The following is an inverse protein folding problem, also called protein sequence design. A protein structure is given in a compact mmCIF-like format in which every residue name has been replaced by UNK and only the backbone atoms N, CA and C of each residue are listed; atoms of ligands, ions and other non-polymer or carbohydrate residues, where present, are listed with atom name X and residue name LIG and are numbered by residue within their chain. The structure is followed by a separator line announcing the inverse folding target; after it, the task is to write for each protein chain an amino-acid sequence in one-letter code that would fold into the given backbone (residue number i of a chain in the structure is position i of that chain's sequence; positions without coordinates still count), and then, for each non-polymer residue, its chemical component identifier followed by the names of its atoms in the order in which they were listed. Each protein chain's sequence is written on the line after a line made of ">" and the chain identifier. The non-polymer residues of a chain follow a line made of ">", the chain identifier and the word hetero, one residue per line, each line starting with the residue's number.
data_IF_019523092457
#
_entry.id   IF_019523092457
#
_cell.length_a   1.000
_cell.length_b   1.000
_cell.length_c   1.000
_cell.angle_alpha   90.00
_cell.angle_beta   90.00
_cell.angle_gamma   90.00
#
_symmetry.space_group_name_H-M   'P 1'
#
loop_
_entity.id
_entity.type
_entity.pdbx_description
1 polymer ?
#
# COMPACT_ATOMS: atom_id res chain seq x y z
N UNK A 1 13.97 20.86 -19.47
CA UNK A 1 13.48 19.35 -18.25
C UNK A 1 12.57 19.12 -19.30
N UNK A 2 12.40 17.50 -19.63
CA UNK A 2 11.30 16.92 -20.39
C UNK A 2 10.44 16.66 -18.85
N UNK A 3 9.14 16.89 -19.25
CA UNK A 3 7.84 16.48 -18.05
C UNK A 3 7.17 15.57 -19.06
N UNK A 4 6.79 15.11 -17.88
CA UNK A 4 5.51 13.66 -18.36
C UNK A 4 4.74 13.98 -18.93
N UNK A 5 3.90 13.54 -20.15
CA UNK A 5 2.92 13.76 -20.67
C UNK A 5 1.84 13.43 -19.74
N UNK A 6 0.63 14.13 -19.49
CA UNK A 6 -0.40 14.08 -18.63
C UNK A 6 -0.95 12.68 -18.45
N UNK A 7 -0.98 11.98 -19.76
CA UNK A 7 -1.03 10.23 -19.29
C UNK A 7 -0.05 9.23 -18.59
N UNK A 8 1.41 9.57 -18.55
CA UNK A 8 2.63 9.17 -18.10
C UNK A 8 2.18 9.51 -16.61
N UNK A 9 2.11 10.91 -16.13
CA UNK A 9 1.85 11.41 -15.29
C UNK A 9 0.46 10.62 -14.40
N UNK A 10 -0.65 10.42 -14.54
CA UNK A 10 -1.63 10.00 -14.49
C UNK A 10 -1.05 8.76 -14.12
N UNK A 11 -0.30 7.48 -14.88
CA UNK A 11 -0.10 6.48 -14.69
C UNK A 11 1.03 6.41 -13.55
N UNK A 12 2.06 7.30 -13.47
CA UNK A 12 3.05 7.23 -12.71
C UNK A 12 2.68 7.32 -11.19
N UNK A 13 1.59 8.38 -11.10
CA UNK A 13 0.64 8.32 -9.95
C UNK A 13 0.24 7.33 -9.28
N UNK A 14 -0.60 7.03 -10.40
CA UNK A 14 -0.93 5.67 -9.33
C UNK A 14 0.25 4.26 -9.36
N UNK A 15 1.20 4.41 -9.69
CA UNK A 15 2.19 2.97 -9.34
C UNK A 15 2.60 3.97 -8.37
N UNK A 16 2.57 5.04 -7.91
CA UNK A 16 3.52 5.71 -6.86
C UNK A 16 2.64 5.38 -5.88
N UNK A 17 1.15 5.25 -5.68
CA UNK A 17 0.69 5.18 -4.41
C UNK A 17 0.60 3.64 -4.68
N UNK A 18 1.07 2.82 -5.51
CA UNK A 18 1.45 1.34 -5.07
C UNK A 18 2.45 1.15 -4.27
N UNK A 19 3.58 2.01 -5.38
CA UNK A 19 4.93 1.71 -4.69
C UNK A 19 5.23 2.18 -3.07
N UNK A 20 4.73 3.35 -2.73
CA UNK A 20 4.57 4.04 -1.48
C UNK A 20 3.55 3.12 -0.26
N UNK A 21 2.46 2.34 -0.98
CA UNK A 21 1.56 1.81 -0.16
C UNK A 21 3.06 0.16 0.49
N UNK A 22 3.09 -0.56 -0.26
CA UNK A 22 4.71 -1.57 -0.34
C UNK A 22 5.56 -0.98 0.77
N UNK A 23 6.06 0.30 0.28
CA UNK A 23 7.35 1.05 1.19
C UNK A 23 6.67 1.02 2.37
N UNK A 24 5.08 1.12 2.61
CA UNK A 24 4.69 1.54 4.34
C UNK A 24 4.63 0.13 5.25
N UNK A 25 4.49 -1.02 4.24
CA UNK A 25 3.86 -2.10 4.86
C UNK A 25 5.27 -3.23 4.37
N UNK A 26 5.87 -2.87 4.26
CA UNK A 26 6.77 -4.07 4.06
C UNK A 26 8.27 -3.98 5.08
N UNK A 27 9.02 -4.88 5.28
CA UNK A 27 9.54 -4.84 6.66
C UNK A 27 10.31 -3.84 6.60
N UNK A 28 11.15 -3.10 7.71
CA UNK A 28 12.05 -2.02 7.65
C UNK A 28 11.06 -0.45 8.17
N UNK A 29 12.15 0.50 8.62
CA UNK A 29 11.56 2.03 8.10
C UNK A 29 11.34 2.39 7.16
N UNK A 30 10.46 2.84 6.36
CA UNK A 30 9.58 3.27 5.43
C UNK A 30 11.12 5.12 4.90
N UNK A 31 11.74 4.97 4.20
CA UNK A 31 11.98 6.24 3.54
C UNK A 31 11.57 6.84 2.66
N UNK A 32 11.01 8.00 2.35
CA UNK A 32 10.54 8.61 1.61
C UNK A 32 11.61 9.80 1.17
N UNK A 33 11.93 9.24 -0.11
CA UNK A 33 12.53 10.77 -1.46
C UNK A 33 11.92 11.98 -1.05
N UNK A 34 12.42 12.76 -0.75
CA UNK A 34 11.68 14.32 -0.79
C UNK A 34 11.06 14.66 -2.25
N UNK A 35 9.61 14.97 -2.07
CA UNK A 35 9.03 15.28 -3.41
C UNK A 35 8.19 13.99 -3.62
N UNK A 36 8.39 13.26 -3.23
CA UNK A 36 7.56 11.75 -3.54
C UNK A 36 6.22 12.02 -3.55
N UNK A 37 6.15 12.67 -1.68
CA UNK A 37 4.77 12.81 -1.26
C UNK A 37 3.81 14.12 -2.16
N UNK A 38 4.86 14.64 -2.56
CA UNK A 38 4.26 16.04 -3.10
C UNK A 38 3.88 15.90 -4.83
N UNK A 39 4.43 15.10 -5.53
CA UNK A 39 4.04 14.58 -6.39
C UNK A 39 5.03 15.06 -7.45
N UNK A 40 6.58 15.48 -7.28
CA UNK A 40 7.34 16.13 -7.92
C UNK A 40 8.00 15.15 -9.13
N UNK A 41 8.01 15.67 -9.80
CA UNK A 41 8.80 15.02 -11.17
C UNK A 41 10.23 14.81 -11.31
N UNK A 42 11.04 13.85 -10.97
CA UNK A 42 12.02 14.02 -11.25
C UNK A 42 12.74 13.15 -12.27
N UNK A 43 13.95 13.09 -12.88
CA UNK A 43 14.09 12.51 -13.87
C UNK A 43 15.71 11.60 -13.39
N UNK A 44 16.93 11.55 -14.25
CA UNK A 44 18.05 11.27 -13.84
C UNK A 44 18.83 12.12 -13.31
N UNK A 45 19.67 12.03 -12.18
CA UNK A 45 20.82 12.84 -11.55
C UNK A 45 21.53 13.96 -12.73
N UNK A 46 21.11 14.95 -12.56
CA UNK A 46 20.75 16.28 -11.16
C UNK A 46 19.97 16.35 -11.34
N UNK A 47 18.87 15.66 -12.12
CA UNK A 47 17.50 16.41 -12.50
C UNK A 47 16.63 16.42 -11.65
N UNK A 48 16.91 14.88 -10.62
CA UNK A 48 15.95 14.23 -9.39
C UNK A 48 15.94 15.46 -8.03
N UNK A 49 16.90 15.81 -8.36
CA UNK A 49 17.42 17.27 -7.19
C UNK A 49 16.73 18.53 -7.32
N UNK A 50 15.60 18.72 -7.67
CA UNK A 50 14.79 19.68 -8.16
C UNK A 50 14.19 20.69 -6.37
N UNK A 51 14.19 21.70 -6.55
CA UNK A 51 13.57 22.38 -5.44
C UNK A 51 11.82 21.81 -4.84
N UNK A 52 11.26 21.66 -3.62
CA UNK A 52 10.67 21.28 -3.07
C UNK A 52 9.25 22.15 -3.36
N UNK A 53 8.03 21.49 -4.00
CA UNK A 53 7.07 22.69 -5.04
C UNK A 53 6.20 23.10 -4.24
N UNK A 54 6.88 23.84 -3.04
CA UNK A 54 6.20 24.92 -1.74
C UNK A 54 4.53 25.30 -2.17
N UNK A 55 3.60 24.86 -1.83
CA UNK A 55 2.31 25.45 -2.38
C UNK A 55 2.11 24.77 -3.64
N UNK A 56 2.80 23.86 -3.92
CA UNK A 56 1.77 23.20 -5.27
C UNK A 56 1.71 21.73 -5.39
N UNK A 57 2.10 21.32 -4.12
CA UNK A 57 1.78 20.14 -3.74
C UNK A 57 0.66 19.81 -4.33
N UNK A 58 0.78 18.06 -4.75
CA UNK A 58 -0.24 17.38 -5.13
C UNK A 58 -0.78 17.41 -3.63
N UNK A 59 -2.27 17.39 -3.48
CA UNK A 59 -2.32 17.41 -2.17
C UNK A 59 -3.06 16.08 -1.62
N UNK A 60 -4.02 15.60 -3.15
CA UNK A 60 -3.99 13.73 -2.47
C UNK A 60 -3.22 13.15 -2.58
N UNK A 61 -2.25 13.33 -2.94
CA UNK A 61 -1.10 12.38 -2.42
C UNK A 61 0.05 13.01 -1.22
N UNK A 62 0.32 13.94 -0.70
CA UNK A 62 0.21 14.08 0.49
C UNK A 62 -0.55 13.48 1.51
N UNK A 63 -2.10 13.38 1.22
CA UNK A 63 -3.08 12.72 2.06
C UNK A 63 -2.95 11.23 2.16
N UNK A 64 -3.01 10.62 0.73
CA UNK A 64 -2.09 9.48 0.77
C UNK A 64 -0.89 9.23 1.81
N UNK A 65 0.10 9.48 1.16
CA UNK A 65 1.60 9.54 2.12
C UNK A 65 0.83 9.53 4.19
N UNK A 66 0.10 10.80 4.30
CA UNK A 66 -0.34 10.97 5.50
C UNK A 66 -1.38 10.12 6.10
N UNK A 67 -2.04 9.20 5.62
CA UNK A 67 -2.94 7.79 5.62
C UNK A 67 -2.40 6.84 5.93
N UNK A 68 -1.21 6.63 5.05
CA UNK A 68 0.04 5.11 4.94
C UNK A 68 0.68 5.44 6.56
N UNK A 69 1.32 6.77 6.97
CA UNK A 69 1.83 7.04 8.39
C UNK A 69 0.95 6.40 9.55
N UNK A 70 -0.59 7.25 9.25
CA UNK A 70 -1.39 6.79 10.44
C UNK A 70 -1.72 5.22 10.41
N UNK A 71 -1.61 4.74 9.40
CA UNK A 71 -2.10 3.14 9.81
C UNK A 71 -1.19 2.29 10.43
N UNK A 72 0.43 2.67 9.55
CA UNK A 72 1.49 1.98 9.93
C UNK A 72 1.77 2.42 11.93
N UNK A 73 1.35 3.42 11.79
CA UNK A 73 1.21 3.53 13.54
C UNK A 73 0.99 3.04 14.23
N UNK A 74 -0.68 2.78 13.50
CA UNK A 74 -1.78 2.19 15.01
C UNK A 74 -1.90 0.67 14.09
N UNK A 75 -0.82 0.05 13.46
CA UNK A 75 -0.64 -1.28 13.16
C UNK A 75 0.80 -1.57 13.50
N UNK A 76 0.96 -2.29 15.03
CA UNK A 76 2.08 -2.52 15.40
C UNK A 76 2.99 -3.76 14.19
N UNK A 77 1.99 -4.78 13.41
CA UNK A 77 1.94 -5.53 13.29
C UNK A 77 2.84 -4.90 11.96
N UNK A 78 2.79 -3.98 11.07
CA UNK A 78 3.84 -3.63 10.27
C UNK A 78 5.29 -3.07 10.77
N UNK A 79 5.64 -2.77 12.53
CA UNK A 79 6.15 -2.13 12.51
C UNK A 79 7.47 -3.95 13.06
N UNK A 80 6.94 -4.97 13.67
CA UNK A 80 7.51 -5.41 14.54
C UNK A 80 7.48 -7.18 13.95
N UNK A 81 6.89 -7.22 13.16
CA UNK A 81 6.63 -8.82 12.24
C UNK A 81 7.31 -8.64 11.00
N UNK A 82 7.46 -10.20 10.93
CA UNK A 82 8.14 -10.49 9.72
C UNK A 82 6.78 -10.45 8.61
N UNK A 83 7.51 -10.77 7.31
CA UNK A 83 6.77 -11.05 5.81
C UNK A 83 6.64 -12.29 5.53
N UNK A 84 4.79 -12.75 5.24
CA UNK A 84 5.21 -13.80 5.23
C UNK A 84 4.21 -13.90 3.49
N UNK A 85 5.07 -13.72 2.38
CA UNK A 85 4.45 -13.66 0.92
C UNK A 85 3.54 -15.07 0.39
N UNK A 86 2.49 -14.52 -0.16
CA UNK A 86 1.73 -15.66 0.04
C UNK A 86 1.17 -15.27 -1.61
N UNK A 87 1.33 -14.82 -2.64
CA UNK A 87 0.75 -14.25 -4.07
C UNK A 87 2.20 -13.73 -4.56
N UNK A 88 2.59 -14.40 -5.86
CA UNK A 88 3.95 -13.03 -6.44
C UNK A 88 3.43 -13.79 -7.49
N UNK A 89 2.71 -13.10 -8.65
CA UNK A 89 1.85 -13.77 -10.04
C UNK A 89 2.04 -11.65 -10.98
N UNK A 90 2.91 -12.18 -11.96
CA UNK A 90 2.98 -11.39 -13.07
C UNK A 90 3.16 -9.89 -12.14
N UNK A 91 1.49 -9.53 -12.15
CA UNK A 91 0.99 -7.97 -12.23
C UNK A 91 0.19 -8.26 -10.20
N UNK A 92 0.29 -8.81 -10.00
CA UNK A 92 -0.38 -9.35 -8.38
C UNK A 92 0.89 -9.95 -7.15
N UNK A 93 0.75 -9.05 -6.52
CA UNK A 93 1.80 -9.43 -5.29
C UNK A 93 0.92 -9.25 -3.21
N UNK A 94 0.97 -10.36 -2.89
CA UNK A 94 0.45 -10.38 -1.73
C UNK A 94 1.15 -10.82 -0.72
N UNK A 95 0.81 -10.18 0.75
CA UNK A 95 1.86 -10.69 1.56
C UNK A 95 1.14 -10.73 2.56
N UNK A 96 1.48 -11.21 3.90
CA UNK A 96 0.88 -10.87 5.46
C UNK A 96 1.91 -10.33 6.16
N UNK A 97 1.41 -9.49 7.23
CA UNK A 97 2.52 -9.22 8.56
C UNK A 97 1.91 -9.49 9.14
N UNK A 98 2.16 -10.96 10.08
CA UNK A 98 1.97 -11.39 10.98
C UNK A 98 2.52 -10.75 12.91
N UNK A 99 1.63 -10.15 13.45
CA UNK A 99 2.28 -10.22 15.20
C UNK A 99 1.03 -10.60 15.67
N UNK A 100 1.59 -10.60 16.89
CA UNK A 100 1.28 -11.45 17.99
C UNK A 100 -0.30 -11.38 18.53
N UNK A 101 -1.14 -9.81 18.16
CA UNK A 101 -2.64 -9.57 18.87
C UNK A 101 -3.44 -9.12 16.86
N UNK A 102 -2.67 -8.93 16.11
CA UNK A 102 -3.13 -8.78 14.61
C UNK A 102 -1.88 -8.94 13.46
N UNK A 103 -3.23 -9.43 12.32
CA UNK A 103 -2.42 -9.91 11.28
C UNK A 103 -2.81 -8.66 10.18
N UNK A 104 -1.80 -8.01 9.18
CA UNK A 104 -2.34 -7.39 7.87
C UNK A 104 -2.18 -7.89 6.89
N UNK A 105 -3.19 -8.33 6.32
CA UNK A 105 -2.51 -8.62 4.54
C UNK A 105 -2.71 -7.61 3.88
N UNK A 106 -1.74 -7.57 2.80
CA UNK A 106 -1.52 -6.37 1.90
C UNK A 106 -1.56 -6.97 0.40
N UNK A 107 -2.52 -6.68 -0.56
CA UNK A 107 -2.43 -7.03 -1.96
C UNK A 107 -2.29 -5.76 -2.90
N UNK A 108 -1.82 -5.97 -4.24
CA UNK A 108 -1.56 -4.63 -4.67
C UNK A 108 -1.57 -5.33 -6.51
N UNK A 109 -2.14 -4.69 -7.48
CA UNK A 109 -1.86 -5.10 -8.66
C UNK A 109 -1.97 -4.07 -9.70
N UNK A 110 -0.86 -4.17 -10.31
CA UNK A 110 -0.07 -3.03 -11.19
C UNK A 110 -0.67 -2.99 -12.80
N UNK A 111 -1.33 -3.78 -13.01
CA UNK A 111 -2.13 -4.19 -14.33
C UNK A 111 -2.64 -3.25 -14.71
N UNK A 112 -3.45 -2.81 -15.74
CA UNK A 112 -4.12 -1.87 -16.17
C UNK A 112 -5.47 -2.49 -16.28
N UNK A 113 -5.54 -3.63 -16.10
CA UNK A 113 -7.01 -4.63 -15.83
C UNK A 113 -7.31 -5.21 -14.46
N UNK A 114 -8.47 -5.18 -13.77
CA UNK A 114 -9.00 -5.81 -12.48
C UNK A 114 -8.10 -6.82 -12.56
N UNK A 115 -7.98 -7.33 -11.51
CA UNK A 115 -7.43 -9.02 -10.91
C UNK A 115 -8.34 -9.32 -9.70
N UNK A 116 -8.29 -10.53 -9.85
CA UNK A 116 -9.37 -11.71 -8.49
C UNK A 116 -7.89 -12.28 -7.93
N UNK A 117 -7.53 -12.24 -7.15
CA UNK A 117 -7.07 -12.71 -6.00
C UNK A 117 -7.66 -14.37 -5.59
N UNK A 118 -7.12 -15.29 -4.80
CA UNK A 118 -7.61 -16.14 -3.91
C UNK A 118 -6.97 -15.08 -2.35
N UNK A 119 -7.86 -15.12 -1.46
CA UNK A 119 -7.63 -15.26 -0.03
C UNK A 119 -7.76 -15.88 1.05
N UNK A 120 -7.28 -16.75 1.89
CA UNK A 120 -7.42 -17.26 3.12
C UNK A 120 -8.98 -17.41 3.84
N UNK A 121 -9.71 -18.18 4.08
CA UNK A 121 -10.89 -17.96 4.32
C UNK A 121 -11.20 -17.35 5.59
N UNK A 122 -9.74 -16.75 6.64
CA UNK A 122 -10.16 -16.28 7.91
C UNK A 122 -10.19 -14.70 7.44
N UNK A 123 -9.60 -14.11 6.36
CA UNK A 123 -9.93 -13.20 5.90
C UNK A 123 -11.05 -12.23 4.91
N UNK A 124 -11.96 -13.02 5.30
CA UNK A 124 -13.39 -12.57 4.59
C UNK A 124 -14.47 -11.67 5.70
N UNK A 125 -14.32 -11.85 6.69
CA UNK A 125 -14.86 -11.10 7.08
C UNK A 125 -14.22 -9.71 8.28
N UNK A 126 -13.14 -9.15 7.86
CA UNK A 126 -11.84 -8.38 8.16
C UNK A 126 -12.60 -7.39 8.12
N UNK A 127 -12.09 -6.30 9.10
CA UNK A 127 -11.67 -4.84 8.69
C UNK A 127 -10.94 -4.69 7.34
N UNK A 128 -11.51 -3.74 6.11
CA UNK A 128 -10.46 -2.75 5.34
C UNK A 128 -10.26 -1.69 6.09
N UNK A 129 -8.81 -1.34 5.91
CA UNK A 129 -8.01 -0.74 6.13
C UNK A 129 -7.91 0.39 4.92
N UNK A 130 -7.75 0.43 3.71
CA UNK A 130 -7.58 0.52 2.63
C UNK A 130 -8.40 -0.66 1.40
N UNK A 131 -8.71 -0.03 0.00
CA UNK A 131 -9.52 -0.52 -0.79
C UNK A 131 -10.58 -1.37 -0.52
N UNK A 132 -10.21 -2.07 -1.40
CA UNK A 132 -11.52 -3.47 -1.02
C UNK A 132 -11.33 -4.62 -0.22
N UNK A 133 -12.42 -4.91 0.28
CA UNK A 133 -12.59 -6.51 0.99
C UNK A 133 -13.09 -7.37 -0.07
N UNK A 134 -12.65 -8.67 0.66
CA UNK A 134 -13.13 -10.19 0.20
C UNK A 134 -14.88 -10.54 -0.04
N UNK A 135 -15.04 -10.77 -0.96
CA UNK A 135 -16.39 -11.68 -1.50
C UNK A 135 -15.80 -13.18 -1.06
N UNK A 136 -16.74 -13.57 -0.56
CA UNK A 136 -16.12 -14.96 0.14
C UNK A 136 -14.56 -15.14 0.55
N UNK A 137 -13.55 -16.21 -0.55
CA UNK A 137 -12.14 -16.25 -0.91
C UNK A 137 -11.82 -15.43 -1.77
N UNK A 138 -12.72 -14.39 -2.55
CA UNK A 138 -12.15 -13.97 -3.95
C UNK A 138 -11.99 -12.09 -3.51
N UNK A 139 -10.69 -11.40 -3.39
CA UNK A 139 -10.57 -10.42 -3.67
C UNK A 139 -10.04 -9.71 -4.97
N UNK A 140 -11.34 -8.55 -5.11
CA UNK A 140 -10.96 -7.80 -6.46
C UNK A 140 -10.08 -6.77 -6.37
N UNK A 141 -9.40 -6.65 -7.10
CA UNK A 141 -8.11 -5.72 -7.27
C UNK A 141 -8.19 -5.04 -8.20
N UNK A 142 -9.14 -3.77 -8.46
CA UNK A 142 -9.46 -2.47 -9.82
C UNK A 142 -8.07 -2.77 -10.31
N UNK A 143 -7.99 -1.96 -11.32
CA UNK A 143 -6.57 -1.39 -12.84
C UNK A 143 -5.69 -0.50 -11.91
N UNK A 144 -4.61 -0.71 -11.17
CA UNK A 144 -3.74 -0.01 -10.48
C UNK A 144 -4.05 -0.23 -8.93
N UNK A 145 -5.15 -1.14 -8.48
CA UNK A 145 -5.51 -0.99 -7.08
C UNK A 145 -5.23 -2.24 -6.08
N UNK A 146 -5.44 -1.36 -4.95
CA UNK A 146 -4.90 -2.42 -3.53
C UNK A 146 -6.14 -2.63 -2.79
N UNK A 147 -5.31 -3.58 -1.62
CA UNK A 147 -6.06 -3.60 -0.51
C UNK A 147 -5.31 -3.94 0.52
N UNK A 148 -5.67 -3.27 1.75
CA UNK A 148 -5.18 -3.55 3.19
C UNK A 148 -6.17 -4.04 4.31
N UNK A 149 -6.11 -5.12 4.14
CA UNK A 149 -7.46 -6.03 5.48
C UNK A 149 -6.61 -6.45 6.83
N UNK A 150 -7.36 -5.96 7.82
CA UNK A 150 -6.91 -5.84 9.22
C UNK A 150 -7.88 -7.19 9.61
N UNK A 151 -6.66 -8.08 10.51
CA UNK A 151 -7.27 -9.33 10.96
C UNK A 151 -7.32 -8.72 12.72
N UNK A 152 -7.92 -8.90 13.97
CA UNK A 152 -7.00 -8.75 14.77
C UNK A 152 -7.82 -9.74 15.39
N UNK A 153 -6.72 -10.32 16.73
CA UNK A 153 -7.10 -11.65 17.44
C UNK A 153 -8.76 -11.32 18.33
N UNK A 154 -9.22 -12.61 18.24
CA UNK A 154 -10.08 -12.47 18.94
C UNK A 154 -9.90 -12.31 20.46
N UNK A 155 -10.39 -11.45 21.55
CA UNK A 155 -9.61 -11.48 23.14
C UNK A 155 -9.83 -12.93 23.50
N UNK A 156 -9.28 -13.87 24.01
CA UNK A 156 -9.20 -14.72 24.35
C UNK A 156 -10.20 -14.62 25.89
N UNK A 157 -11.48 -15.21 25.28
CA UNK A 157 -12.40 -15.22 27.03
C UNK A 157 -11.47 -15.85 27.80
N UNK A 158 -11.17 -15.36 28.63
CA UNK A 158 -10.70 -16.03 29.96
C UNK A 158 -11.34 -16.69 30.63
N UNK A 159 -11.57 -18.11 30.26
CA UNK A 159 -12.07 -19.14 30.93
C UNK A 159 -11.86 -18.98 32.46
N UNK A 160 -12.80 -18.81 33.07
CA UNK A 160 -13.13 -18.96 34.23
C UNK A 160 -13.28 -20.76 34.87
#
# INVERSE_FOLDING_TARGET
>A
RRKLSPEQRQRGLKLLRLASLLQYTLPGVPCIYYGDEAGLEGYRDPFNRGTYPWGKEDQELVAWYRTLGKIRKKCPALAESGMVPFLAEKDCFAFMRIGKEQAVLVAVNRAASPQTIHVPYEWNQVKALLGSVPENDRLRLEPYGYSMLLLEASPEEDGE
#
